data_IF_002270205617
#
_entry.id   IF_002270205617
#
_cell.length_a   1.000
_cell.length_b   1.000
_cell.length_c   1.000
_cell.angle_alpha   90.00
_cell.angle_beta   90.00
_cell.angle_gamma   90.00
#
_symmetry.space_group_name_H-M   'P 1'
#
loop_
_entity.id
_entity.type
_entity.pdbx_description
1 polymer ?
#
# COMPACT_ATOMS: atom_id res chain seq x y z
N UNK A 1 -6.81 -1.57 9.53
CA UNK A 1 -5.84 -0.64 8.46
C UNK A 1 -6.67 -0.08 6.53
N UNK A 2 -6.96 -1.32 6.14
CA UNK A 2 -7.82 -0.54 4.84
C UNK A 2 -9.15 0.47 5.41
N UNK A 3 -9.91 -0.05 6.49
CA UNK A 3 -10.80 0.47 6.72
C UNK A 3 -10.40 2.35 7.31
N UNK A 4 -9.18 2.69 7.84
CA UNK A 4 -8.83 3.90 7.98
C UNK A 4 -8.33 4.30 6.80
N UNK A 5 -7.52 4.04 5.98
CA UNK A 5 -7.45 4.30 4.66
C UNK A 5 -8.41 4.83 3.80
N UNK A 6 -9.68 3.96 3.86
CA UNK A 6 -10.80 4.35 3.23
C UNK A 6 -11.58 5.79 3.88
N UNK A 7 -11.07 5.73 5.21
CA UNK A 7 -12.11 6.87 6.10
C UNK A 7 -11.36 8.26 5.89
N UNK A 8 -9.75 7.91 5.60
CA UNK A 8 -9.11 9.15 4.66
C UNK A 8 -9.14 9.73 3.35
N UNK A 9 -9.54 8.93 2.45
CA UNK A 9 -9.97 9.03 1.09
C UNK A 9 -8.68 8.97 0.56
N UNK A 10 -7.90 7.44 1.36
CA UNK A 10 -6.48 6.91 0.42
C UNK A 10 -7.65 5.15 0.14
N UNK A 11 -6.77 5.05 -1.52
CA UNK A 11 -6.99 3.51 -1.55
C UNK A 11 -6.97 2.06 -0.90
N UNK A 12 -7.58 1.09 -0.73
CA UNK A 12 -7.36 -0.15 -0.14
C UNK A 12 -5.96 -0.35 -0.19
N UNK A 13 -5.84 -0.86 0.53
CA UNK A 13 -4.57 -1.60 -0.05
C UNK A 13 -4.30 -3.06 -0.09
N UNK A 14 -3.23 -4.61 -0.61
CA UNK A 14 -3.54 -5.85 -0.07
C UNK A 14 -1.77 -5.76 -0.35
N UNK A 15 -1.66 -6.55 1.63
CA UNK A 15 -0.40 -7.01 1.66
C UNK A 15 -0.13 -8.80 0.90
N UNK A 16 0.93 -8.59 0.24
CA UNK A 16 0.43 -10.14 -0.32
C UNK A 16 1.50 -10.80 0.33
N UNK A 17 1.61 -12.46 0.31
CA UNK A 17 1.97 -13.42 1.41
C UNK A 17 3.30 -13.40 0.81
N UNK A 18 4.03 -12.96 -0.60
CA UNK A 18 5.32 -13.11 -0.53
C UNK A 18 5.75 -12.13 0.09
N UNK A 19 5.45 -11.04 0.52
CA UNK A 19 5.85 -9.79 1.12
C UNK A 19 5.64 -9.86 2.69
N UNK A 20 5.24 -10.76 3.09
CA UNK A 20 4.60 -11.22 4.95
C UNK A 20 6.41 -10.94 5.73
N UNK A 21 7.09 -11.20 4.87
CA UNK A 21 8.60 -10.87 6.15
C UNK A 21 9.26 -9.46 6.18
N UNK A 22 9.27 -8.74 5.02
CA UNK A 22 9.23 -7.34 4.95
C UNK A 22 8.38 -6.76 5.76
N UNK A 23 6.65 -7.18 5.83
CA UNK A 23 5.71 -6.39 6.60
C UNK A 23 6.32 -6.90 7.83
N UNK A 24 6.84 -7.89 8.58
CA UNK A 24 7.12 -8.35 10.13
C UNK A 24 8.50 -7.91 10.42
N UNK A 25 9.80 -7.33 9.16
CA UNK A 25 10.53 -6.69 9.27
C UNK A 25 10.18 -4.85 9.76
N UNK A 26 9.38 -4.15 9.02
CA UNK A 26 9.05 -2.99 9.26
C UNK A 26 8.45 -2.83 10.60
N UNK A 27 7.28 -4.37 11.15
CA UNK A 27 6.90 -4.08 12.51
C UNK A 27 7.95 -3.60 13.61
N UNK A 28 9.42 -5.07 13.32
CA UNK A 28 10.07 -5.24 14.56
C UNK A 28 11.18 -3.77 14.28
N UNK A 29 11.07 -3.00 13.63
CA UNK A 29 11.54 -1.41 12.99
C UNK A 29 11.11 -0.93 14.50
N UNK A 30 9.76 -0.89 14.15
CA UNK A 30 8.66 -0.10 15.41
C UNK A 30 9.22 -0.79 16.67
N UNK A 31 9.02 -2.12 16.81
CA UNK A 31 9.21 -2.38 18.45
C UNK A 31 10.26 -2.59 18.88
N UNK A 32 12.01 -2.25 18.16
CA UNK A 32 12.88 -2.44 18.97
C UNK A 32 13.22 -0.83 18.73
N UNK A 33 13.11 0.01 17.58
CA UNK A 33 13.60 1.30 17.65
C UNK A 33 12.61 2.22 17.62
N UNK A 34 11.22 2.36 17.85
CA UNK A 34 10.20 2.95 17.70
C UNK A 34 10.14 3.74 16.48
N UNK A 35 10.77 3.06 15.49
CA UNK A 35 10.69 3.83 14.21
C UNK A 35 9.28 3.06 13.54
N UNK A 36 8.36 3.70 13.47
CA UNK A 36 7.20 3.87 12.42
C UNK A 36 7.58 3.65 10.79
N UNK A 37 8.50 4.73 10.05
CA UNK A 37 8.34 5.14 9.32
C UNK A 37 8.47 3.92 8.11
N UNK A 38 9.49 2.72 8.43
CA UNK A 38 9.62 1.75 7.44
C UNK A 38 8.25 1.46 7.09
N UNK A 39 7.38 0.86 7.80
CA UNK A 39 5.96 0.52 7.76
C UNK A 39 4.60 1.94 7.13
N UNK A 40 5.07 2.83 7.64
CA UNK A 40 4.68 3.59 7.12
C UNK A 40 5.09 3.80 5.28
N UNK A 41 5.71 3.65 4.96
CA UNK A 41 6.84 4.14 3.48
C UNK A 41 5.91 2.60 2.87
N UNK A 42 6.06 1.40 3.43
CA UNK A 42 5.69 0.23 2.84
C UNK A 42 4.17 -0.07 2.43
N UNK A 43 3.26 0.66 3.59
CA UNK A 43 1.70 1.33 3.05
C UNK A 43 1.50 2.31 1.72
N UNK A 44 2.54 3.05 1.90
CA UNK A 44 2.28 4.25 1.02
C UNK A 44 2.82 3.79 -0.69
N UNK A 45 3.81 3.19 -0.46
CA UNK A 45 4.06 2.02 -1.54
C UNK A 45 3.08 0.98 -2.52
N UNK A 46 2.43 0.58 -1.46
CA UNK A 46 1.34 -0.57 -2.29
C UNK A 46 0.23 0.26 -2.34
N UNK A 47 0.04 1.57 -1.81
CA UNK A 47 -1.08 2.54 -2.35
C UNK A 47 -1.32 3.04 -3.56
N UNK A 48 0.28 3.92 -3.82
CA UNK A 48 1.12 4.30 -4.90
C UNK A 48 0.62 2.91 -6.09
N UNK A 49 1.02 1.68 -6.20
CA UNK A 49 0.80 0.92 -6.99
C UNK A 49 -0.73 0.82 -7.44
N UNK A 50 -1.65 0.47 -6.54
CA UNK A 50 -3.41 0.75 -6.63
C UNK A 50 -3.40 1.58 -7.12
N UNK A 51 -3.00 2.71 -7.30
CA UNK A 51 -3.47 4.36 -7.80
C UNK A 51 -3.02 3.72 -9.49
N UNK A 52 -1.93 3.34 -9.64
CA UNK A 52 -0.90 3.31 -11.10
C UNK A 52 -1.93 2.38 -12.02
N UNK A 53 -2.42 1.05 -10.74
CA UNK A 53 -3.15 -0.08 -11.35
C UNK A 53 -4.33 0.65 -12.21
N UNK A 54 -5.27 1.35 -11.40
CA UNK A 54 -6.74 2.33 -11.43
C UNK A 54 -6.03 3.03 -12.49
N UNK A 55 -5.18 3.73 -12.71
CA UNK A 55 -5.22 4.83 -13.96
C UNK A 55 -4.63 4.50 -15.35
N UNK A 56 -3.91 2.90 -15.23
CA UNK A 56 -4.04 1.97 -16.46
C UNK A 56 -4.88 1.31 -16.83
N UNK A 57 -6.27 1.15 -16.01
CA UNK A 57 -7.43 0.52 -16.33
C UNK A 57 -8.20 1.70 -17.09
N UNK A 58 -8.43 2.88 -16.68
CA UNK A 58 -8.83 3.92 -17.02
C UNK A 58 -8.08 4.40 -18.33
N UNK A 59 -7.20 4.45 -18.76
CA UNK A 59 -6.06 4.45 -19.78
C UNK A 59 -6.88 3.31 -20.80
N UNK A 60 -6.50 2.02 -20.01
CA UNK A 60 -7.10 0.92 -21.65
C UNK A 60 -8.61 0.79 -22.07
N UNK A 61 -9.42 1.66 -21.15
CA UNK A 61 -10.39 1.90 -21.62
C UNK A 61 -10.89 2.93 -22.54
N UNK A 62 -10.22 3.97 -22.09
CA UNK A 62 -10.57 5.22 -23.12
C UNK A 62 -10.03 4.23 -24.79
N UNK A 63 -8.78 4.01 -24.73
CA UNK A 63 -8.19 3.16 -26.02
C UNK A 63 -9.16 2.25 -26.63
N UNK A 64 -10.33 1.88 -26.01
CA UNK A 64 -11.07 1.23 -26.71
C UNK A 64 -12.92 1.79 -26.70
N UNK A 65 -12.39 3.15 -26.89
CA UNK A 65 -13.41 4.03 -27.52
C UNK A 65 -12.96 4.72 -28.68
#
# INVERSE_FOLDING_TARGET
MNYQLLANGFLPISIAKESRLDYFNTLEAYAVHRDLEPFADMIASLEEEQLDRYLGMIERQREQQ
#
